data_IF_110457855790
#
_entry.id   IF_110457855790
#
_cell.length_a   1.000
_cell.length_b   1.000
_cell.length_c   1.000
_cell.angle_alpha   90.00
_cell.angle_beta   90.00
_cell.angle_gamma   90.00
#
_symmetry.space_group_name_H-M   'P 1'
#
loop_
_entity.id
_entity.type
_entity.pdbx_description
1 polymer ?
#
# COMPACT_ATOMS: atom_id res chain seq x y z
N UNK A 1 -43.43 -1.89 -31.55
CA UNK A 1 -41.65 -2.22 -30.87
C UNK A 1 -41.49 -2.38 -28.91
N UNK A 2 -41.92 -3.48 -29.21
CA UNK A 2 -41.81 -3.90 -27.79
C UNK A 2 -40.99 -4.84 -27.27
N UNK A 3 -39.51 -4.66 -26.96
CA UNK A 3 -38.59 -5.61 -27.05
C UNK A 3 -38.97 -6.00 -25.50
N UNK A 4 -39.67 -7.53 -25.34
CA UNK A 4 -39.92 -8.47 -24.35
C UNK A 4 -38.30 -8.95 -24.51
N UNK A 5 -37.38 -8.22 -23.04
CA UNK A 5 -36.53 -8.88 -22.80
C UNK A 5 -36.52 -10.22 -22.09
N UNK A 6 -36.05 -11.04 -22.67
CA UNK A 6 -36.85 -12.49 -21.62
C UNK A 6 -35.99 -12.59 -20.55
N UNK A 7 -37.07 -12.77 -19.23
CA UNK A 7 -36.65 -12.62 -18.12
C UNK A 7 -35.66 -13.55 -17.65
N UNK A 8 -35.78 -14.83 -18.22
CA UNK A 8 -34.42 -15.69 -18.12
C UNK A 8 -33.12 -15.02 -18.85
N UNK A 9 -32.71 -13.93 -19.86
CA UNK A 9 -31.61 -13.05 -20.06
C UNK A 9 -31.18 -12.25 -18.87
N UNK A 10 -31.96 -11.89 -18.35
CA UNK A 10 -31.81 -11.10 -17.14
C UNK A 10 -31.68 -11.99 -16.00
N UNK A 11 -31.74 -12.90 -15.68
CA UNK A 11 -31.71 -14.20 -14.84
C UNK A 11 -30.20 -14.66 -14.94
N UNK A 12 -30.07 -14.95 -16.16
CA UNK A 12 -28.28 -15.49 -17.16
C UNK A 12 -27.43 -14.47 -16.67
N UNK A 13 -27.44 -13.30 -16.99
CA UNK A 13 -26.70 -11.83 -16.43
C UNK A 13 -26.48 -11.64 -15.52
N UNK A 14 -27.55 -11.54 -14.31
CA UNK A 14 -27.36 -11.18 -12.94
C UNK A 14 -26.77 -12.21 -12.06
N UNK A 15 -27.01 -14.08 -12.46
CA UNK A 15 -26.37 -14.65 -11.82
C UNK A 15 -24.24 -14.74 -12.36
N UNK A 16 -24.32 -14.50 -13.48
CA UNK A 16 -22.96 -14.40 -14.07
C UNK A 16 -21.84 -13.13 -13.17
N UNK A 17 -22.78 -12.55 -13.34
CA UNK A 17 -22.06 -10.85 -12.68
C UNK A 17 -21.89 -11.69 -10.95
N UNK A 18 -22.57 -12.46 -10.44
CA UNK A 18 -22.62 -12.22 -8.77
C UNK A 18 -21.19 -13.38 -9.06
N UNK A 19 -21.58 -14.27 -9.89
CA UNK A 19 -20.16 -15.48 -10.09
C UNK A 19 -18.70 -14.83 -10.10
N UNK A 20 -19.01 -14.10 -10.65
CA UNK A 20 -17.49 -13.62 -11.09
C UNK A 20 -16.77 -12.08 -10.09
N UNK A 21 -17.60 -12.06 -9.06
CA UNK A 21 -17.21 -10.82 -8.09
C UNK A 21 -16.64 -11.14 -7.04
N UNK A 22 -16.61 -12.62 -6.47
CA UNK A 22 -16.11 -13.49 -5.57
C UNK A 22 -14.61 -13.68 -5.52
N UNK A 23 -13.56 -12.54 -6.34
CA UNK A 23 -12.46 -13.46 -5.49
C UNK A 23 -12.17 -12.50 -4.37
N UNK A 24 -11.79 -14.22 -3.72
CA UNK A 24 -11.62 -14.25 -2.23
C UNK A 24 -10.23 -13.14 -1.80
N UNK A 25 -10.39 -11.94 -1.41
CA UNK A 25 -9.00 -11.20 -0.89
C UNK A 25 -8.42 -12.69 0.28
N UNK A 26 -7.59 -13.63 -0.29
CA UNK A 26 -7.07 -14.04 0.86
C UNK A 26 -5.63 -13.01 1.29
N UNK A 27 -5.53 -13.44 2.56
CA UNK A 27 -4.36 -12.61 3.36
C UNK A 27 -3.33 -13.06 2.65
N UNK A 28 -2.36 -11.45 2.51
CA UNK A 28 -1.19 -11.27 1.97
C UNK A 28 -0.38 -12.32 2.61
N UNK A 29 0.68 -12.71 2.27
CA UNK A 29 1.90 -13.54 2.88
C UNK A 29 2.37 -12.54 3.49
N UNK A 30 2.59 -13.03 4.66
CA UNK A 30 3.74 -11.99 5.74
C UNK A 30 5.09 -11.77 5.18
N UNK A 31 5.32 -9.76 5.28
CA UNK A 31 6.56 -9.65 5.12
C UNK A 31 8.19 -10.86 5.20
N UNK A 32 8.59 -11.26 4.37
CA UNK A 32 10.06 -11.69 5.09
C UNK A 32 10.83 -11.09 6.07
N UNK A 33 11.90 -11.65 6.97
CA UNK A 33 12.33 -10.78 7.93
C UNK A 33 12.89 -9.58 7.33
N UNK A 34 13.59 -8.54 8.16
CA UNK A 34 14.31 -7.55 7.66
C UNK A 34 15.99 -8.11 7.57
N UNK A 35 16.46 -7.69 7.08
CA UNK A 35 18.32 -8.45 7.15
C UNK A 35 18.73 -7.66 8.12
N UNK A 36 19.56 -8.34 8.56
CA UNK A 36 20.63 -7.76 9.82
C UNK A 36 21.49 -6.78 9.56
N UNK A 37 21.31 -5.49 9.87
CA UNK A 37 21.99 -4.70 10.18
C UNK A 37 22.55 -4.39 11.36
N UNK A 38 24.09 -4.07 11.38
CA UNK A 38 24.99 -3.62 12.11
C UNK A 38 24.21 -2.77 12.99
N UNK A 39 23.99 -2.73 14.70
CA UNK A 39 23.41 -2.08 15.54
C UNK A 39 24.10 -0.26 15.42
N UNK A 40 25.48 -0.20 15.38
CA UNK A 40 25.55 0.57 14.90
C UNK A 40 25.54 1.58 13.46
N UNK A 41 25.49 0.65 12.80
CA UNK A 41 25.01 1.10 11.02
C UNK A 41 23.71 1.62 11.32
N UNK A 42 22.70 1.06 12.50
CA UNK A 42 21.26 1.34 12.10
C UNK A 42 21.48 2.64 12.98
N UNK A 43 22.00 2.35 14.13
CA UNK A 43 22.12 3.80 15.14
C UNK A 43 22.54 5.11 14.43
N UNK A 44 23.34 5.18 13.30
CA UNK A 44 23.92 6.22 12.65
C UNK A 44 22.85 6.29 11.56
N UNK A 45 22.17 5.53 10.83
CA UNK A 45 21.19 5.57 9.85
C UNK A 45 20.08 6.70 10.74
N UNK A 46 19.10 6.52 11.77
CA UNK A 46 18.55 7.07 12.43
C UNK A 46 18.91 8.02 12.61
N UNK A 47 20.26 8.77 13.21
CA UNK A 47 20.53 9.82 13.48
C UNK A 47 20.34 10.88 11.96
N UNK A 48 21.12 10.04 10.69
CA UNK A 48 21.30 10.81 9.53
C UNK A 48 19.79 11.21 8.86
N UNK A 49 18.88 10.68 9.25
CA UNK A 49 17.47 10.48 8.62
C UNK A 49 17.00 11.66 8.99
N UNK A 50 17.27 11.95 10.00
CA UNK A 50 16.72 13.41 11.34
C UNK A 50 17.35 15.00 10.75
N UNK A 51 18.43 14.05 10.21
CA UNK A 51 19.56 15.85 9.70
C UNK A 51 19.44 16.35 9.21
N UNK A 52 18.71 17.51 9.36
CA UNK A 52 18.61 18.80 8.31
C UNK A 52 20.13 19.21 7.37
N UNK A 53 21.23 19.05 8.06
CA UNK A 53 22.61 19.60 7.57
C UNK A 53 22.92 18.83 5.71
N UNK A 54 21.70 17.63 5.87
CA UNK A 54 22.20 17.03 4.86
C UNK A 54 21.22 17.87 3.41
N UNK A 55 20.90 18.58 3.71
CA UNK A 55 20.03 19.53 2.76
C UNK A 55 21.08 20.99 2.11
N UNK A 56 21.34 21.39 1.31
CA UNK A 56 21.90 22.50 0.93
C UNK A 56 21.83 23.47 1.46
N UNK A 57 20.10 23.92 2.06
CA UNK A 57 20.04 25.29 2.65
C UNK A 57 19.83 24.81 4.81
N UNK A 58 20.02 23.66 4.61
CA UNK A 58 19.65 22.67 5.91
C UNK A 58 18.56 23.12 6.49
N UNK A 59 17.81 23.07 5.79
CA UNK A 59 16.38 23.55 6.01
C UNK A 59 15.44 22.02 6.22
N UNK A 60 15.95 20.75 5.26
CA UNK A 60 15.06 19.78 5.25
C UNK A 60 15.85 18.66 5.01
N UNK A 61 15.36 17.62 6.00
CA UNK A 61 15.67 16.32 6.16
C UNK A 61 15.11 15.20 5.45
N UNK A 62 15.28 13.67 5.48
CA UNK A 62 14.45 12.27 5.25
C UNK A 62 13.68 12.42 5.99
N UNK A 63 13.26 12.72 7.71
CA UNK A 63 11.68 13.24 7.88
C UNK A 63 11.14 14.14 8.23
N UNK A 64 11.68 15.35 7.04
CA UNK A 64 10.60 16.59 6.82
C UNK A 64 9.67 15.97 6.14
N UNK A 65 9.19 14.86 4.87
CA UNK A 65 8.64 14.24 4.17
C UNK A 65 8.19 12.91 4.39
N UNK A 66 9.02 12.24 5.17
CA UNK A 66 8.92 10.92 5.38
C UNK A 66 8.69 10.74 7.44
N UNK A 67 7.50 11.46 7.67
CA UNK A 67 6.95 11.95 8.75
C UNK A 67 6.42 10.72 9.88
N UNK A 68 7.64 9.85 10.81
CA UNK A 68 6.98 8.79 11.26
C UNK A 68 5.72 8.72 11.97
N UNK A 69 4.86 9.52 12.26
CA UNK A 69 3.26 9.44 12.81
C UNK A 69 2.60 9.31 11.98
N UNK A 70 3.07 9.47 10.56
CA UNK A 70 2.17 9.01 9.19
C UNK A 70 2.59 7.68 8.66
N UNK A 71 3.36 7.28 9.73
CA UNK A 71 3.88 5.80 8.85
C UNK A 71 5.07 5.97 7.93
N UNK A 72 5.80 6.83 8.10
CA UNK A 72 7.01 7.21 6.68
C UNK A 72 6.18 7.49 5.79
N UNK A 73 5.20 8.64 5.86
CA UNK A 73 4.22 8.94 4.09
C UNK A 73 4.31 10.38 4.06
#
# INVERSE_FOLDING_TARGET
>A
MGGRASVGGLIAAFGFVLAVGAARAEPLAPLPPLPASPPEQVALGRLLFFDTRLSGDASISCASCHDPRKAWG
#
